data_IF_814757156392
#
_entry.id   IF_814757156392
#
_cell.length_a   1.000
_cell.length_b   1.000
_cell.length_c   1.000
_cell.angle_alpha   90.00
_cell.angle_beta   90.00
_cell.angle_gamma   90.00
#
_symmetry.space_group_name_H-M   'P 1'
#
loop_
_entity.id
_entity.type
_entity.pdbx_description
1 polymer ?
#
# COMPACT_ATOMS: atom_id res chain seq x y z
N UNK A 1 20.52 8.20 20.52
CA UNK A 1 20.14 6.89 19.58
C UNK A 1 18.68 7.04 19.31
N UNK A 2 18.25 8.04 18.18
CA UNK A 2 16.67 8.19 18.48
C UNK A 2 15.99 6.76 18.23
N UNK A 3 14.72 6.66 19.15
CA UNK A 3 14.02 4.96 19.29
C UNK A 3 13.91 4.74 17.57
N UNK A 4 14.09 3.56 17.49
CA UNK A 4 13.19 2.63 16.34
C UNK A 4 11.84 3.26 16.29
N UNK A 5 11.15 4.05 15.64
CA UNK A 5 9.81 3.70 15.24
C UNK A 5 9.11 2.85 14.87
N UNK A 6 8.50 2.18 15.74
CA UNK A 6 8.19 0.46 15.24
C UNK A 6 6.51 0.66 15.32
N UNK A 7 6.03 1.82 14.52
CA UNK A 7 4.78 2.64 14.27
C UNK A 7 4.17 1.58 12.39
N UNK A 8 3.38 0.92 12.55
CA UNK A 8 3.02 -0.01 11.22
C UNK A 8 2.92 1.47 9.83
N UNK A 9 3.55 0.72 9.13
CA UNK A 9 3.43 1.54 7.78
C UNK A 9 1.94 1.52 6.97
N UNK A 10 1.16 0.56 7.32
CA UNK A 10 0.08 0.25 6.85
C UNK A 10 -0.98 -0.97 8.03
N UNK A 11 -2.15 -0.66 7.99
CA UNK A 11 -2.87 -1.23 8.78
C UNK A 11 -4.21 -1.86 7.54
N UNK A 12 -4.65 -3.05 7.93
CA UNK A 12 -6.10 -3.17 7.64
C UNK A 12 -7.26 -2.51 8.43
N UNK A 13 -8.33 -2.61 7.71
CA UNK A 13 -9.41 -2.30 8.24
C UNK A 13 -10.30 -3.80 8.28
N UNK A 14 -10.50 -3.62 9.76
CA UNK A 14 -11.27 -5.30 10.22
C UNK A 14 -10.35 -5.44 10.91
N UNK A 15 -8.93 -6.06 11.29
CA UNK A 15 -7.71 -6.57 11.59
C UNK A 15 -7.48 -6.09 13.05
N UNK A 16 -7.07 -6.67 13.87
CA UNK A 16 -6.61 -6.88 15.00
C UNK A 16 -4.70 -6.19 14.92
N UNK A 17 -4.59 -5.41 15.74
CA UNK A 17 -3.06 -4.62 15.20
C UNK A 17 -2.37 -4.32 16.81
N UNK A 18 -1.50 -4.33 16.82
CA UNK A 18 -0.49 -4.01 18.03
C UNK A 18 1.12 -3.66 17.29
N UNK A 19 1.29 -2.65 18.29
CA UNK A 19 2.56 -2.12 18.27
C UNK A 19 3.51 -1.18 19.80
N UNK A 20 4.69 -1.35 19.92
CA UNK A 20 5.09 -0.77 20.96
C UNK A 20 5.93 0.51 20.77
N UNK A 21 5.84 1.59 21.52
CA UNK A 21 7.18 2.37 21.38
C UNK A 21 7.83 2.93 22.37
N UNK A 22 8.97 2.61 22.69
CA UNK A 22 9.73 3.15 24.07
C UNK A 22 10.03 4.63 24.02
N UNK A 23 9.82 5.11 25.18
CA UNK A 23 9.93 7.01 24.99
C UNK A 23 10.36 6.87 26.28
N UNK A 24 11.57 7.27 26.72
CA UNK A 24 12.37 7.21 28.34
C UNK A 24 12.04 8.47 28.87
N UNK A 25 12.07 9.57 27.78
CA UNK A 25 11.80 10.95 28.27
C UNK A 25 10.17 11.07 28.68
N UNK A 26 9.54 10.26 27.67
CA UNK A 26 8.18 10.15 27.98
C UNK A 26 7.28 8.96 29.30
N UNK A 27 7.73 8.68 29.98
CA UNK A 27 7.13 7.63 30.61
C UNK A 27 6.08 7.80 31.19
N UNK A 28 5.00 6.66 30.96
CA UNK A 28 3.83 6.07 31.95
C UNK A 28 4.21 6.52 33.17
N UNK A 29 5.29 6.09 33.98
CA UNK A 29 5.43 6.34 35.22
C UNK A 29 5.44 8.04 35.69
N UNK A 30 5.69 8.85 34.76
CA UNK A 30 5.58 10.27 35.08
C UNK A 30 4.41 10.84 34.65
N UNK A 31 3.72 9.95 34.13
CA UNK A 31 2.35 10.27 34.04
C UNK A 31 1.87 11.17 32.40
N UNK A 32 3.08 10.50 31.60
CA UNK A 32 3.16 10.80 30.28
C UNK A 32 1.84 9.61 29.80
N UNK A 33 1.21 9.76 28.48
CA UNK A 33 0.35 9.06 27.71
C UNK A 33 0.70 9.37 25.93
N UNK A 34 0.89 8.30 25.56
CA UNK A 34 1.30 8.21 24.36
C UNK A 34 0.11 8.23 23.78
N UNK A 35 -0.52 9.38 22.46
CA UNK A 35 -1.68 9.41 21.78
C UNK A 35 -1.14 9.42 20.14
N UNK A 36 -2.39 8.89 19.70
CA UNK A 36 -2.35 8.78 18.31
C UNK A 36 -3.46 10.05 17.70
N UNK A 37 -3.40 10.15 16.33
CA UNK A 37 -4.51 10.66 15.26
C UNK A 37 -3.61 10.29 13.76
N UNK A 38 -5.02 9.72 13.72
CA UNK A 38 -4.54 9.31 11.94
C UNK A 38 -6.22 10.61 11.30
N UNK A 39 -4.96 11.27 10.44
CA UNK A 39 -5.73 12.14 9.43
C UNK A 39 -6.01 11.78 7.96
N UNK A 40 -6.91 11.94 7.44
CA UNK A 40 -7.15 11.88 5.98
C UNK A 40 -7.50 13.14 5.42
N UNK A 41 -7.11 12.73 3.89
CA UNK A 41 -7.34 13.80 3.09
C UNK A 41 -8.25 14.66 3.16
N UNK A 42 -9.76 13.88 3.51
CA UNK A 42 -11.39 14.20 3.68
C UNK A 42 -11.68 13.20 4.84
N UNK A 43 -12.50 13.63 5.13
CA UNK A 43 -13.53 12.66 6.37
C UNK A 43 -12.95 12.83 7.88
N UNK A 44 -13.49 12.25 8.68
CA UNK A 44 -13.38 11.85 10.09
C UNK A 44 -12.24 11.72 10.78
N UNK A 45 -11.31 12.68 11.56
CA UNK A 45 -10.09 11.92 11.68
C UNK A 45 -10.03 11.06 13.48
N UNK A 46 -9.53 10.17 12.94
CA UNK A 46 -9.29 9.08 13.95
C UNK A 46 -8.37 9.35 15.21
N UNK A 47 -8.64 9.29 15.97
CA UNK A 47 -7.81 9.36 17.33
C UNK A 47 -7.98 7.74 18.48
N UNK A 48 -6.77 7.50 19.01
CA UNK A 48 -6.52 6.67 19.84
C UNK A 48 -5.45 6.87 21.35
N UNK A 49 -5.70 6.40 21.89
CA UNK A 49 -4.25 6.26 23.39
C UNK A 49 -3.42 4.86 23.38
N UNK A 50 -2.31 4.54 23.87
CA UNK A 50 -1.53 3.69 23.85
C UNK A 50 -1.57 3.55 25.76
N UNK A 51 -1.52 2.49 25.56
CA UNK A 51 -1.49 1.64 27.44
C UNK A 51 -0.42 1.80 27.60
N UNK A 52 0.55 2.59 28.66
CA UNK A 52 1.59 2.65 29.15
C UNK A 52 2.32 1.82 30.42
N UNK A 53 3.40 1.39 30.43
CA UNK A 53 4.30 0.74 31.61
C UNK A 53 5.81 1.08 31.32
N UNK A 54 5.96 2.04 32.74
CA UNK A 54 7.20 2.43 32.84
C UNK A 54 7.73 3.38 31.61
N UNK A 55 8.36 3.16 30.60
CA UNK A 55 8.90 3.83 29.41
C UNK A 55 8.47 3.40 28.49
N UNK A 56 8.09 2.28 28.24
CA UNK A 56 6.54 1.46 26.80
C UNK A 56 5.40 2.02 27.31
N UNK A 57 5.16 2.40 25.77
CA UNK A 57 3.66 2.44 25.05
C UNK A 57 3.40 1.50 24.26
N UNK A 58 2.23 0.58 24.41
CA UNK A 58 1.81 -0.01 24.03
C UNK A 58 0.10 0.33 23.28
N UNK A 59 0.40 -0.18 21.99
CA UNK A 59 -1.00 0.72 21.47
C UNK A 59 -1.61 -0.79 20.69
N UNK A 60 -3.17 -0.95 21.63
CA UNK A 60 -3.37 -2.56 20.95
C UNK A 60 -4.93 -2.13 20.11
N UNK A 61 -5.17 -1.71 19.18
CA UNK A 61 -6.31 -1.85 18.18
C UNK A 61 -7.24 -3.14 17.93
N UNK A 62 -8.27 -3.18 18.68
CA UNK A 62 -9.46 -4.50 17.90
C UNK A 62 -10.05 -4.58 16.74
N UNK A 63 -9.99 -5.75 15.84
CA UNK A 63 -10.59 -5.79 14.52
C UNK A 63 -11.77 -4.98 14.47
N UNK A 64 -12.53 -4.27 15.67
CA UNK A 64 -14.07 -4.34 15.65
C UNK A 64 -13.83 -2.35 15.59
N UNK A 65 -12.51 -1.94 16.24
CA UNK A 65 -12.49 -0.33 15.87
C UNK A 65 -11.83 0.12 14.56
N UNK A 66 -10.43 -0.82 14.21
CA UNK A 66 -9.89 -0.53 13.04
C UNK A 66 -10.96 -1.04 11.21
N UNK A 67 -12.09 -1.81 11.92
CA UNK A 67 -13.24 -2.17 10.67
C UNK A 67 -14.04 -0.83 10.73
N UNK A 68 -13.63 0.42 11.66
CA UNK A 68 -14.35 1.98 10.75
C UNK A 68 -13.42 2.76 10.02
N UNK A 69 -12.39 2.50 10.13
CA UNK A 69 -11.18 3.15 9.46
C UNK A 69 -11.28 3.15 8.01
N UNK A 70 -11.13 4.43 7.43
CA UNK A 70 -11.93 4.56 6.11
C UNK A 70 -10.19 3.94 5.53
N UNK A 71 -10.86 3.16 4.02
CA UNK A 71 -9.56 2.98 3.53
C UNK A 71 -8.52 3.94 2.28
N UNK A 72 -7.66 3.94 2.10
CA UNK A 72 -7.30 5.36 1.24
C UNK A 72 -5.51 5.45 2.45
N UNK A 73 -5.16 6.47 2.00
CA UNK A 73 -3.77 7.25 2.07
C UNK A 73 -4.40 8.11 3.72
N UNK A 74 -3.37 8.14 4.85
CA UNK A 74 -3.37 8.96 5.74
C UNK A 74 -2.11 9.34 6.06
N UNK A 75 -2.57 10.29 7.24
CA UNK A 75 -1.08 10.96 7.66
C UNK A 75 -1.44 10.67 9.78
N UNK A 76 -0.77 9.23 9.93
CA UNK A 76 -0.19 9.31 11.10
C UNK A 76 0.76 10.26 11.76
N UNK A 77 0.16 10.76 12.89
CA UNK A 77 0.61 11.64 14.14
C UNK A 77 0.99 10.90 15.78
N UNK A 78 2.16 10.99 16.08
CA UNK A 78 2.21 10.48 17.25
C UNK A 78 2.57 11.23 18.02
N UNK A 79 1.71 11.59 19.45
CA UNK A 79 1.92 12.92 20.06
C UNK A 79 1.60 12.51 21.96
N UNK A 80 2.17 13.17 22.52
CA UNK A 80 2.22 12.59 24.34
C UNK A 80 1.80 13.70 24.72
N UNK A 81 1.14 13.39 25.91
CA UNK A 81 0.23 14.28 26.68
C UNK A 81 0.59 13.79 28.45
N UNK A 82 1.26 14.98 28.64
CA UNK A 82 1.14 14.43 30.69
C UNK A 82 0.09 14.86 31.06
N UNK A 83 -0.91 13.70 31.95
CA UNK A 83 -2.26 13.90 32.28
C UNK A 83 -2.14 14.74 33.35
N UNK A 84 -0.86 14.93 34.00
CA UNK A 84 -1.29 16.04 35.18
C UNK A 84 -0.93 17.26 35.14
N UNK A 85 0.36 17.63 34.41
CA UNK A 85 0.61 18.91 33.49
C UNK A 85 -0.06 19.63 32.63
N UNK A 86 -0.79 18.48 31.79
CA UNK A 86 -1.49 19.08 31.02
C UNK A 86 -0.02 19.65 29.85
N UNK A 87 0.95 19.48 29.64
CA UNK A 87 2.23 19.63 28.82
C UNK A 87 1.84 18.84 27.45
N UNK A 88 2.20 19.06 26.47
CA UNK A 88 2.09 18.23 25.46
C UNK A 88 3.54 18.36 24.26
N UNK A 89 3.77 17.41 23.54
CA UNK A 89 4.75 17.04 23.06
C UNK A 89 4.42 16.52 21.20
N UNK A 90 4.56 16.76 20.16
CA UNK A 90 4.65 15.83 19.29
C UNK A 90 5.87 15.29 18.69
N UNK A 91 5.67 13.87 18.68
CA UNK A 91 6.99 13.16 17.84
C UNK A 91 7.60 12.99 16.89
N UNK A 92 6.24 12.64 16.18
CA UNK A 92 6.24 11.97 14.84
C UNK A 92 4.83 12.94 14.25
N UNK A 93 5.34 12.70 12.87
CA UNK A 93 4.24 12.65 11.66
C UNK A 93 4.75 12.00 10.66
N UNK A 94 3.93 10.89 9.78
CA UNK A 94 4.57 9.54 9.13
C UNK A 94 3.37 9.54 8.05
N UNK A 95 3.53 9.40 6.95
CA UNK A 95 2.60 8.64 5.95
C UNK A 95 2.20 7.02 6.33
N UNK A 96 0.78 6.77 6.60
CA UNK A 96 0.26 5.45 6.81
C UNK A 96 -0.79 4.87 5.83
N UNK A 97 -1.17 3.65 5.12
CA UNK A 97 -2.01 3.27 4.64
C UNK A 97 -2.79 2.41 5.07
N UNK A 98 -4.17 2.70 5.34
CA UNK A 98 -5.11 1.72 5.62
C UNK A 98 -5.69 1.14 4.38
N UNK A 99 -5.57 -0.35 4.44
CA UNK A 99 -5.68 -1.08 3.02
C UNK A 99 -7.10 -1.78 3.84
N UNK A 100 -8.04 -1.66 2.60
CA UNK A 100 -9.50 -2.59 3.08
C UNK A 100 -9.75 -3.84 3.33
N UNK A 101 -10.73 -3.81 4.01
CA UNK A 101 -11.41 -5.59 4.73
C UNK A 101 -11.55 -6.61 3.43
N UNK A 102 -9.90 -7.36 3.01
CA UNK A 102 -10.48 -7.76 2.16
C UNK A 102 -11.42 -9.23 2.62
N UNK A 103 -11.97 -9.38 3.52
CA UNK A 103 -12.70 -10.47 4.06
C UNK A 103 -14.38 -9.95 3.94
N UNK A 104 -14.83 -8.41 3.73
CA UNK A 104 -16.18 -8.10 3.18
C UNK A 104 -16.14 -7.20 1.88
N UNK A 105 -14.83 -6.76 1.09
CA UNK A 105 -14.58 -6.24 -0.34
C UNK A 105 -15.17 -6.53 -1.21
N UNK A 106 -15.84 -6.07 -1.89
CA UNK A 106 -16.97 -6.72 -3.39
C UNK A 106 -16.16 -7.02 -4.27
N UNK A 107 -15.13 -6.41 -4.95
CA UNK A 107 -14.36 -6.72 -5.47
C UNK A 107 -12.71 -6.04 -4.96
N UNK A 108 -11.93 -6.97 -5.30
CA UNK A 108 -10.21 -7.25 -5.39
C UNK A 108 -9.30 -7.14 -6.82
N UNK A 109 -8.45 -6.28 -7.27
CA UNK A 109 -7.58 -6.88 -7.93
C UNK A 109 -6.55 -7.39 -7.58
N UNK A 110 -6.06 -8.37 -7.23
CA UNK A 110 -4.74 -8.64 -6.93
C UNK A 110 -3.98 -8.70 -7.53
N UNK A 111 -3.86 -8.13 -8.76
CA UNK A 111 -2.83 -8.53 -9.64
C UNK A 111 -1.69 -7.45 -9.66
N UNK A 112 -0.21 -7.39 -9.69
CA UNK A 112 0.79 -6.87 -9.55
C UNK A 112 0.66 -5.75 -10.48
N UNK A 113 1.46 -4.49 -10.38
CA UNK A 113 1.91 -3.22 -11.29
C UNK A 113 2.15 -3.91 -12.92
N UNK A 114 2.56 -5.43 -12.71
CA UNK A 114 3.17 -5.96 -14.17
C UNK A 114 2.15 -6.51 -14.99
N UNK A 115 1.43 -7.17 -13.81
CA UNK A 115 0.36 -7.90 -14.52
C UNK A 115 -1.11 -6.77 -15.00
N UNK A 116 -1.05 -5.78 -14.48
CA UNK A 116 -1.60 -4.40 -14.69
C UNK A 116 -1.47 -4.11 -16.43
N UNK A 117 0.13 -3.33 -16.23
CA UNK A 117 0.22 -3.24 -17.22
C UNK A 117 0.29 -4.03 -18.64
N UNK A 118 0.74 -5.41 -18.32
CA UNK A 118 0.61 -6.10 -19.61
C UNK A 118 -1.13 -6.26 -20.13
N UNK A 119 -1.95 -6.55 -19.00
CA UNK A 119 -2.96 -6.25 -19.87
C UNK A 119 -3.46 -5.02 -20.36
N UNK A 120 -2.95 -4.06 -20.21
CA UNK A 120 -3.20 -2.47 -20.68
C UNK A 120 -2.45 -3.02 -22.44
N UNK A 121 -1.26 -2.92 -22.10
CA UNK A 121 -0.84 -3.02 -23.31
C UNK A 121 -1.16 -4.07 -24.63
N UNK A 122 -1.73 -5.61 -23.56
CA UNK A 122 -2.40 -6.29 -25.15
C UNK A 122 -3.90 -5.31 -25.62
N UNK A 123 -4.38 -5.20 -24.21
CA UNK A 123 -5.66 -4.20 -24.97
C UNK A 123 -5.22 -2.71 -25.61
N UNK A 124 -3.92 -2.43 -25.56
CA UNK A 124 -3.54 -1.28 -26.32
C UNK A 124 -3.44 -1.91 -27.84
N UNK A 125 -2.74 -2.85 -27.83
CA UNK A 125 -2.49 -3.84 -29.09
C UNK A 125 -4.07 -4.10 -30.09
N UNK A 126 -4.92 -4.66 -29.39
CA UNK A 126 -6.34 -5.23 -29.55
C UNK A 126 -6.80 -4.03 -30.05
N UNK A 127 -7.23 -2.72 -29.51
CA UNK A 127 -7.57 -1.47 -30.31
C UNK A 127 -6.95 -0.94 -31.06
N UNK A 128 -5.50 -1.07 -31.07
CA UNK A 128 -4.80 -0.71 -32.29
C UNK A 128 -4.92 -2.12 -33.61
N UNK A 129 -5.08 -3.01 -33.89
CA UNK A 129 -6.00 -3.55 -34.74
C UNK A 129 -6.88 -3.78 -35.35
N UNK A 130 -7.95 -3.27 -34.41
CA UNK A 130 -9.35 -3.11 -34.39
C UNK A 130 -10.23 -2.07 -34.89
N UNK A 131 -9.03 -0.62 -34.82
CA UNK A 131 -9.50 0.72 -35.29
C UNK A 131 -8.72 1.14 -36.88
N UNK A 132 -8.31 0.07 -37.29
CA UNK A 132 -7.37 -0.08 -38.62
C UNK A 132 -6.37 1.21 -38.53
N UNK A 133 -5.66 1.57 -37.28
CA UNK A 133 -4.46 2.06 -37.37
C UNK A 133 -3.45 1.41 -37.78
N UNK A 134 -3.03 0.07 -38.13
CA UNK A 134 -2.14 -0.89 -38.89
C UNK A 134 -1.46 0.32 -39.71
N UNK A 135 -2.76 0.85 -40.47
CA UNK A 135 -2.26 1.02 -41.91
C UNK A 135 -2.05 3.06 -41.64
N UNK A 136 -2.04 3.39 -40.50
CA UNK A 136 -1.94 5.29 -40.30
C UNK A 136 -0.97 5.41 -39.39
N UNK A 137 0.48 5.53 -39.94
CA UNK A 137 1.83 6.22 -38.83
C UNK A 137 1.31 7.65 -38.31
N UNK A 138 0.84 8.37 -39.13
CA UNK A 138 0.73 9.86 -38.75
C UNK A 138 -0.30 10.74 -39.45
N UNK A 139 -1.28 12.10 -38.76
CA UNK A 139 -2.12 12.32 -39.90
C UNK A 139 -1.94 13.93 -39.28
N UNK A 140 -2.32 14.61 -40.08
CA UNK A 140 -2.60 16.46 -39.92
C UNK A 140 -3.87 16.83 -39.76
N UNK A 141 -4.72 17.70 -38.78
CA UNK A 141 -5.70 18.06 -38.30
C UNK A 141 -5.25 19.18 -38.26
N UNK A 142 -5.64 20.46 -39.19
CA UNK A 142 -5.62 22.06 -38.56
C UNK A 142 -4.61 22.12 -38.23
N UNK A 143 -3.23 22.20 -38.84
CA UNK A 143 -2.23 22.16 -38.16
C UNK A 143 -1.61 21.21 -37.07
N UNK A 144 -2.34 20.72 -36.40
CA UNK A 144 -2.24 19.75 -35.15
C UNK A 144 -1.68 18.34 -35.40
N UNK A 145 -0.37 18.25 -35.37
CA UNK A 145 0.21 16.55 -36.07
C UNK A 145 -0.27 15.61 -34.63
N UNK A 146 -0.40 14.67 -34.76
CA UNK A 146 -0.84 13.04 -33.76
C UNK A 146 0.14 12.37 -34.31
N UNK A 147 0.65 11.53 -33.93
CA UNK A 147 1.50 10.08 -34.11
C UNK A 147 1.33 9.06 -33.04
N UNK A 148 1.05 8.15 -33.92
CA UNK A 148 0.41 7.20 -33.16
C UNK A 148 1.90 6.07 -32.52
N UNK A 149 1.81 5.47 -31.66
CA UNK A 149 3.01 4.44 -30.89
C UNK A 149 2.70 3.34 -32.47
N UNK A 150 4.01 2.87 -32.87
CA UNK A 150 4.27 1.66 -33.60
C UNK A 150 3.57 0.41 -32.91
N UNK A 151 2.51 -0.71 -33.69
CA UNK A 151 2.41 -1.59 -33.41
C UNK A 151 4.17 -2.18 -32.88
N UNK A 152 5.02 -2.68 -32.95
CA UNK A 152 6.17 -2.87 -32.28
C UNK A 152 6.82 -2.19 -30.99
N UNK A 153 6.49 -1.05 -30.75
CA UNK A 153 6.73 -0.60 -29.65
C UNK A 153 5.42 -1.23 -28.44
N UNK A 154 4.12 -1.54 -29.08
CA UNK A 154 3.06 -2.46 -28.00
C UNK A 154 3.88 -3.69 -27.96
N UNK A 155 4.27 -3.95 -29.01
CA UNK A 155 4.81 -5.85 -28.89
C UNK A 155 5.77 -5.97 -27.59
N UNK A 156 6.52 -4.94 -28.29
CA UNK A 156 8.22 -4.84 -27.07
C UNK A 156 7.66 -4.57 -25.60
N UNK A 157 6.47 -3.64 -25.29
CA UNK A 157 6.12 -3.45 -24.17
C UNK A 157 5.60 -5.31 -23.37
N UNK A 158 4.58 -5.33 -24.36
CA UNK A 158 3.76 -6.90 -24.35
C UNK A 158 5.16 -7.83 -23.59
N UNK A 159 6.36 -8.05 -24.44
CA UNK A 159 7.01 -8.87 -23.88
C UNK A 159 8.10 -8.64 -23.17
N UNK A 160 8.27 -7.07 -22.89
CA UNK A 160 8.96 -6.81 -21.35
C UNK A 160 7.73 -7.21 -20.43
N UNK A 161 6.45 -6.87 -20.77
CA UNK A 161 6.34 -7.08 -19.02
C UNK A 161 5.45 -8.41 -19.02
N UNK A 162 5.71 -9.55 -20.05
CA UNK A 162 5.53 -11.09 -19.83
C UNK A 162 6.85 -11.33 -19.27
N UNK A 163 8.05 -11.24 -19.47
CA UNK A 163 8.87 -11.59 -18.83
C UNK A 163 8.84 -10.95 -17.80
N UNK A 164 8.97 -9.49 -16.88
CA UNK A 164 8.76 -9.06 -15.62
C UNK A 164 7.47 -10.04 -14.90
N UNK A 165 6.29 -10.19 -15.38
CA UNK A 165 4.94 -10.94 -14.63
C UNK A 165 5.84 -12.37 -14.44
N UNK A 166 6.49 -13.25 -15.60
CA UNK A 166 6.89 -14.09 -14.92
C UNK A 166 8.08 -14.40 -14.28
N UNK A 167 8.85 -13.54 -14.07
CA UNK A 167 9.79 -13.37 -12.53
C UNK A 167 8.80 -13.17 -10.77
N UNK A 168 7.98 -12.62 -11.20
CA UNK A 168 7.58 -12.46 -10.14
C UNK A 168 6.52 -13.37 -9.49
N UNK A 169 5.96 -14.10 -10.56
CA UNK A 169 5.11 -15.75 -10.69
C UNK A 169 6.08 -16.23 -10.08
N UNK A 170 7.24 -16.28 -10.30
CA UNK A 170 8.53 -17.46 -9.81
C UNK A 170 9.01 -17.37 -8.49
N UNK A 171 8.57 -16.37 -8.30
CA UNK A 171 9.48 -15.57 -6.59
C UNK A 171 8.14 -16.42 -5.76
N UNK A 172 6.49 -15.97 -6.08
CA UNK A 172 5.74 -15.81 -5.57
C UNK A 172 5.48 -17.68 -5.49
N UNK A 173 5.84 -18.45 -6.36
CA UNK A 173 6.08 -19.72 -6.26
C UNK A 173 7.27 -20.42 -5.14
N UNK A 174 8.09 -19.38 -5.09
CA UNK A 174 9.76 -20.06 -4.02
C UNK A 174 9.15 -19.81 -2.76
N UNK A 175 8.23 -18.69 -2.47
CA UNK A 175 7.88 -17.99 -1.36
C UNK A 175 7.06 -19.05 -0.94
N UNK A 176 5.56 -19.34 -1.59
CA UNK A 176 4.88 -20.51 -1.68
C UNK A 176 5.38 -22.06 -1.36
N UNK A 177 6.83 -22.46 -1.86
CA UNK A 177 6.91 -23.68 -1.40
C UNK A 177 6.73 -24.71 -2.45
N UNK A 178 6.25 -23.57 -3.48
CA UNK A 178 5.84 -24.36 -4.85
C UNK A 178 6.40 -24.37 -5.71
N UNK A 179 7.43 -25.69 -6.14
CA UNK A 179 8.68 -25.42 -6.81
C UNK A 179 7.89 -25.42 -8.24
N UNK A 180 8.20 -24.36 -9.07
CA UNK A 180 7.68 -24.19 -10.40
C UNK A 180 8.32 -25.04 -11.43
N UNK A 181 7.95 -26.16 -12.04
CA UNK A 181 8.37 -27.18 -12.90
C UNK A 181 9.31 -28.17 -12.95
N UNK A 182 9.11 -29.34 -12.15
CA UNK A 182 9.49 -30.66 -12.51
C UNK A 182 8.94 -31.36 -13.14
N UNK A 183 8.72 -31.64 -14.31
CA UNK A 183 8.03 -32.65 -15.21
C UNK A 183 9.63 -33.85 -15.05
N UNK A 184 8.61 -34.79 -14.25
CA UNK A 184 10.02 -36.45 -14.54
C UNK A 184 9.05 -36.47 -15.33
N UNK A 185 10.03 -37.25 -16.24
CA UNK A 185 9.86 -38.19 -17.57
C UNK A 185 10.06 -39.48 -16.35
N UNK A 186 9.20 -40.36 -16.93
CA UNK A 186 9.51 -41.93 -16.04
C UNK A 186 9.62 -42.29 -17.75
N UNK A 187 10.98 -42.97 -17.39
CA UNK A 187 11.68 -44.15 -18.32
C UNK A 187 11.08 -45.34 -18.18
#
# INVERSE_FOLDING_TARGET
MDPIANEPTAIRAGDSVTWTRELPEYSAADNWVLKYRILYAVGTAIAFSASGSGTTHTVNLAASATASYAAGTATLVAYVENSVSGDRATLESAPIIILPDLTTAATHDGRSANQIALAAARAALDSYMAKGQMHVAEYDIAGRTMKFRSSTEIIDLIRYYEIEVFKENAVQAAINGVSAGRVQVRF
#
